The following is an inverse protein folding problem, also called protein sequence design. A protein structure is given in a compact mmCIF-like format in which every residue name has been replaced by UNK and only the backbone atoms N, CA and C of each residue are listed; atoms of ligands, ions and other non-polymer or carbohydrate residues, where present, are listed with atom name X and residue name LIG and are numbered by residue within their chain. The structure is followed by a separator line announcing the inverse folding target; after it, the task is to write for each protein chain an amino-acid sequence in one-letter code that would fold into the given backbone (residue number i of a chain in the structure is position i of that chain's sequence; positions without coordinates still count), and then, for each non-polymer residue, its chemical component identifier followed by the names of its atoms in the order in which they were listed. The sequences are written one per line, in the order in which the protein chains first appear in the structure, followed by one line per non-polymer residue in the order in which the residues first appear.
data_IF_187121381555
#
_entry.id   IF_187121381555
#
_cell.length_a   1.000
_cell.length_b   1.000
_cell.length_c   1.000
_cell.angle_alpha   90.00
_cell.angle_beta   90.00
_cell.angle_gamma   90.00
#
_symmetry.space_group_name_H-M   'P 1'
#
loop_
_entity.id
_entity.type
_entity.pdbx_description
1 polymer ?
#
# COMPACT_ATOMS: atom_id res chain seq x y z
N UNK A 1 -12.21 10.12 52.58
CA UNK A 1 -12.16 11.32 51.85
C UNK A 1 -12.29 10.23 50.78
N UNK A 2 -13.55 9.80 50.20
CA UNK A 2 -13.29 8.40 49.39
C UNK A 2 -14.44 8.77 48.04
N UNK A 3 -15.36 9.31 48.24
CA UNK A 3 -16.74 9.66 47.46
C UNK A 3 -16.13 10.20 46.24
N UNK A 4 -15.48 11.25 46.15
CA UNK A 4 -15.00 12.16 45.08
C UNK A 4 -13.75 10.80 43.96
N UNK A 5 -13.44 10.36 44.48
CA UNK A 5 -12.35 9.17 43.87
C UNK A 5 -13.24 7.99 43.12
N UNK A 6 -14.26 7.01 44.16
CA UNK A 6 -14.84 6.55 43.38
C UNK A 6 -15.88 7.34 42.56
N UNK A 7 -16.38 8.13 42.50
CA UNK A 7 -16.99 8.41 41.01
C UNK A 7 -16.28 8.99 40.30
N UNK A 8 -14.62 9.31 40.46
CA UNK A 8 -14.16 9.53 39.50
C UNK A 8 -13.66 8.09 38.39
N UNK A 9 -13.22 7.00 39.36
CA UNK A 9 -13.03 5.51 38.58
C UNK A 9 -14.11 5.39 38.07
N UNK A 10 -15.60 5.22 38.88
CA UNK A 10 -17.02 4.35 37.97
C UNK A 10 -16.91 5.74 36.94
N UNK A 11 -16.72 6.80 36.66
CA UNK A 11 -17.42 7.58 35.61
C UNK A 11 -16.54 7.56 34.48
N UNK A 12 -15.35 7.79 35.03
CA UNK A 12 -14.37 8.19 34.27
C UNK A 12 -14.11 6.61 33.53
N UNK A 13 -14.24 5.81 34.51
CA UNK A 13 -14.04 4.10 33.62
C UNK A 13 -14.87 3.94 32.41
N UNK A 14 -16.22 4.19 33.18
CA UNK A 14 -17.64 4.16 32.07
C UNK A 14 -17.26 4.60 30.50
N UNK A 15 -17.03 6.07 31.12
CA UNK A 15 -17.02 6.88 29.96
C UNK A 15 -15.54 6.47 29.18
N UNK A 16 -14.07 6.04 29.44
CA UNK A 16 -13.69 5.35 28.93
C UNK A 16 -13.84 4.13 27.86
N UNK A 17 -14.35 3.40 28.58
CA UNK A 17 -15.30 1.73 28.10
C UNK A 17 -16.33 2.89 26.66
N UNK A 18 -17.11 2.99 26.95
CA UNK A 18 -18.46 3.48 25.91
C UNK A 18 -17.56 4.32 24.75
N UNK A 19 -16.44 4.71 25.22
CA UNK A 19 -15.07 5.68 24.12
C UNK A 19 -14.84 4.84 23.18
N UNK A 20 -14.15 3.52 23.94
CA UNK A 20 -13.22 2.59 23.64
C UNK A 20 -14.19 1.92 22.27
N UNK A 21 -15.50 1.53 22.99
CA UNK A 21 -16.90 0.81 21.65
C UNK A 21 -17.27 2.03 20.97
N UNK A 22 -17.35 3.39 20.87
CA UNK A 22 -17.31 4.37 19.73
C UNK A 22 -15.94 4.23 18.84
N UNK A 23 -16.84 4.70 16.94
CA UNK A 23 -15.92 4.54 16.38
C UNK A 23 -14.88 6.05 16.32
N UNK A 24 -15.57 6.93 17.29
CA UNK A 24 -14.51 8.09 18.07
C UNK A 24 -13.35 7.50 18.64
N UNK A 25 -13.52 6.66 19.51
CA UNK A 25 -12.23 6.26 19.96
C UNK A 25 -11.58 5.27 19.57
N UNK A 26 -11.89 4.61 18.74
CA UNK A 26 -10.87 4.12 17.45
C UNK A 26 -10.17 4.72 16.95
N UNK A 27 -10.85 5.57 15.76
CA UNK A 27 -10.38 6.94 15.24
C UNK A 27 -8.86 7.81 16.18
N UNK A 28 -9.56 8.15 17.77
CA UNK A 28 -8.49 8.66 18.15
C UNK A 28 -7.35 7.54 18.49
N UNK A 29 -7.66 6.08 18.79
CA UNK A 29 -6.47 5.20 19.40
C UNK A 29 -5.45 4.98 18.12
N UNK A 30 -6.16 5.10 16.65
CA UNK A 30 -5.80 4.93 15.96
C UNK A 30 -4.58 5.87 15.19
N UNK A 31 -4.80 7.36 15.20
CA UNK A 31 -4.11 8.36 15.62
C UNK A 31 -3.13 8.46 16.39
N UNK A 32 -3.10 8.16 17.59
CA UNK A 32 -2.34 7.98 18.67
C UNK A 32 -1.17 6.52 18.35
N UNK A 33 -1.81 5.54 18.06
CA UNK A 33 -0.99 4.60 16.97
C UNK A 33 0.10 4.67 16.42
N UNK A 34 0.07 5.99 15.72
CA UNK A 34 0.60 6.23 14.62
C UNK A 34 0.08 5.86 13.11
N UNK A 35 -1.28 5.40 13.48
CA UNK A 35 -1.53 4.74 12.20
C UNK A 35 -2.35 5.48 11.15
N UNK A 36 -1.44 6.63 10.64
CA UNK A 36 -1.84 6.90 9.41
C UNK A 36 -1.95 6.23 8.24
N UNK A 37 -1.93 4.58 8.33
CA UNK A 37 -1.71 3.75 7.12
C UNK A 37 -2.78 2.58 8.04
N UNK A 38 -3.61 2.82 8.07
CA UNK A 38 -4.76 1.98 8.94
C UNK A 38 -5.89 1.94 7.97
N UNK A 39 -5.87 2.31 7.34
CA UNK A 39 -7.59 2.28 6.12
C UNK A 39 -6.43 0.83 5.58
N UNK A 40 -7.04 -0.55 6.72
CA UNK A 40 -6.75 -1.78 5.84
C UNK A 40 -6.60 -1.18 4.35
N UNK A 41 -5.43 -2.76 3.74
CA UNK A 41 -4.94 -2.94 2.38
C UNK A 41 -6.45 -3.06 1.86
N UNK A 42 -7.20 -1.83 1.36
CA UNK A 42 -8.05 -2.22 0.82
C UNK A 42 -8.18 -3.46 -0.72
N UNK A 43 -8.75 -4.48 -0.57
CA UNK A 43 -8.22 -5.89 -1.27
C UNK A 43 -8.51 -5.71 -2.48
N UNK A 44 -9.42 -4.26 -3.02
CA UNK A 44 -9.49 -4.37 -4.49
C UNK A 44 -8.14 -2.89 -4.49
N UNK A 45 -7.57 -2.18 -4.42
CA UNK A 45 -6.64 -1.47 -4.34
C UNK A 45 -5.25 -2.80 -4.51
N UNK A 46 -5.17 -3.57 -3.65
CA UNK A 46 -4.16 -5.14 -3.70
C UNK A 46 -4.56 -5.39 -5.53
N UNK A 47 -5.73 -6.02 -5.63
CA UNK A 47 -6.09 -6.60 -6.94
C UNK A 47 -5.72 -5.66 -8.00
N UNK A 48 -6.31 -4.59 -7.92
CA UNK A 48 -5.45 -3.33 -9.29
C UNK A 48 -4.05 -3.40 -9.27
N UNK A 49 -3.47 -3.15 -8.04
CA UNK A 49 -1.84 -3.01 -8.05
C UNK A 49 -1.49 -4.36 -8.55
N UNK A 50 -1.59 -5.54 -8.30
CA UNK A 50 -1.22 -6.94 -8.66
C UNK A 50 -1.67 -6.90 -10.39
N UNK A 51 -2.65 -6.37 -10.94
CA UNK A 51 -3.30 -6.42 -12.26
C UNK A 51 -2.00 -5.38 -13.11
N UNK A 52 -1.58 -4.09 -12.27
CA UNK A 52 -1.13 -3.50 -12.98
C UNK A 52 -0.01 -4.08 -13.30
N UNK A 53 0.94 -4.40 -12.10
CA UNK A 53 2.40 -5.70 -12.61
C UNK A 53 2.51 -6.81 -13.48
N UNK A 54 1.22 -7.12 -13.64
CA UNK A 54 1.08 -7.91 -15.00
C UNK A 54 1.15 -7.29 -16.20
N UNK A 55 0.16 -6.04 -15.79
CA UNK A 55 0.43 -4.99 -17.38
C UNK A 55 2.05 -4.66 -17.63
N UNK A 56 2.67 -4.14 -16.78
CA UNK A 56 3.84 -3.62 -16.60
C UNK A 56 5.16 -4.47 -16.91
N UNK A 57 4.87 -5.68 -17.11
CA UNK A 57 5.60 -7.01 -17.20
C UNK A 57 5.56 -7.06 -18.87
N UNK A 58 4.35 -7.48 -19.10
CA UNK A 58 4.18 -7.54 -20.73
C UNK A 58 4.20 -6.19 -21.33
N UNK A 59 4.24 -5.32 -20.75
CA UNK A 59 5.03 -3.79 -21.53
C UNK A 59 6.55 -3.93 -21.58
N UNK A 60 6.97 -4.47 -20.57
CA UNK A 60 8.32 -4.84 -20.33
C UNK A 60 8.67 -5.74 -21.34
N UNK A 61 8.41 -6.68 -21.66
CA UNK A 61 8.71 -8.08 -22.46
C UNK A 61 8.79 -7.62 -24.08
N UNK A 62 7.34 -6.86 -24.32
CA UNK A 62 7.39 -5.81 -25.65
C UNK A 62 8.27 -4.78 -25.81
N UNK A 63 9.08 -4.24 -25.15
CA UNK A 63 9.95 -3.59 -25.20
C UNK A 63 11.64 -3.88 -25.50
N UNK A 64 11.41 -4.61 -24.45
CA UNK A 64 12.78 -6.19 -25.10
C UNK A 64 12.64 -6.39 -26.25
N UNK A 65 11.53 -7.12 -26.80
CA UNK A 65 12.25 -7.16 -27.87
C UNK A 65 12.35 -5.86 -29.05
N UNK A 66 11.12 -5.20 -28.82
CA UNK A 66 11.96 -3.55 -29.65
C UNK A 66 13.10 -3.15 -29.94
N UNK A 67 13.65 -3.64 -28.43
CA UNK A 67 15.13 -2.92 -28.38
C UNK A 67 16.19 -4.28 -28.98
N UNK A 68 15.94 -5.42 -28.68
CA UNK A 68 16.44 -6.19 -29.88
C UNK A 68 16.27 -5.97 -31.42
N UNK A 69 15.03 -6.24 -31.72
CA UNK A 69 14.93 -5.52 -33.34
C UNK A 69 15.38 -4.39 -33.85
N UNK A 70 15.50 -3.41 -33.08
CA UNK A 70 16.64 -2.06 -33.24
C UNK A 70 17.68 -2.28 -33.64
N UNK A 71 18.65 -3.24 -32.32
CA UNK A 71 19.70 -3.44 -32.21
C UNK A 71 19.85 -4.31 -33.34
N UNK A 72 19.30 -5.31 -33.95
CA UNK A 72 19.29 -5.81 -35.13
C UNK A 72 19.59 -5.66 -36.49
N UNK A 73 18.89 -4.52 -36.65
CA UNK A 73 19.08 -3.70 -37.58
C UNK A 73 19.72 -2.38 -38.08
N UNK A 74 20.54 -1.98 -36.68
CA UNK A 74 21.77 -1.22 -36.05
C UNK A 74 23.11 -2.06 -36.73
N UNK A 75 22.48 -3.20 -36.47
CA UNK A 75 24.33 -3.89 -36.43
C UNK A 75 24.26 -4.28 -37.90
N UNK A 76 23.34 -4.67 -39.00
CA UNK A 76 23.36 -4.25 -40.52
C UNK A 76 24.36 -5.93 -40.69
N UNK A 77 24.08 -6.58 -42.50
CA UNK A 77 24.66 -7.98 -42.91
C UNK A 77 26.10 -7.20 -42.31
N UNK A 78 27.30 -8.65 -41.59
CA UNK A 78 28.03 -8.74 -41.60
C UNK A 78 29.07 -7.98 -42.58
N UNK A 79 29.57 -7.88 -42.87
CA UNK A 79 30.16 -7.17 -43.99
C UNK A 79 30.96 -8.41 -44.96
N UNK A 80 30.93 -8.82 -46.17
CA UNK A 80 31.16 -9.64 -46.94
C UNK A 80 32.74 -9.20 -46.68
N UNK A 81 33.73 -9.82 -46.39
CA UNK A 81 35.19 -10.45 -45.98
C UNK A 81 35.74 -10.17 -47.69
N UNK A 82 36.10 -8.82 -48.00
CA UNK A 82 37.43 -8.59 -49.79
C UNK A 82 38.11 -9.52 -49.60
N UNK A 83 37.98 -10.35 -50.81
CA UNK A 83 39.48 -11.31 -50.79
C UNK A 83 40.86 -10.61 -50.80
#
# INVERSE_FOLDING_TARGET
MEGPLFIIIVFGGMVLFLLSKSEIGQAIADRIRGRAHGAGEDPALLEEVERLRLEVSELHERMDFAERLLASRAEGPPGIPER
#
